data_IF_615566735623
#
_entry.id   IF_615566735623
#
_cell.length_a   1.000
_cell.length_b   1.000
_cell.length_c   1.000
_cell.angle_alpha   90.00
_cell.angle_beta   90.00
_cell.angle_gamma   90.00
#
_symmetry.space_group_name_H-M   'P 1'
#
loop_
_entity.id
_entity.type
_entity.pdbx_description
1 polymer ?
#
# COMPACT_ATOMS: atom_id res chain seq x y z
N UNK A 1 9.94 39.75 14.11
CA UNK A 1 10.69 38.86 15.02
C UNK A 1 10.23 37.27 14.67
N UNK A 2 10.62 36.40 13.45
CA UNK A 2 10.65 35.01 13.08
C UNK A 2 11.12 34.52 13.57
N UNK A 3 10.52 33.50 14.72
CA UNK A 3 11.00 32.55 15.57
C UNK A 3 11.60 31.46 15.12
N UNK A 4 12.45 31.09 14.04
CA UNK A 4 12.96 29.73 13.31
C UNK A 4 12.76 29.32 14.40
N UNK A 5 11.58 28.28 14.30
CA UNK A 5 11.00 27.17 15.30
C UNK A 5 11.95 25.83 14.49
N UNK A 6 13.32 25.34 14.97
CA UNK A 6 13.76 24.25 14.30
C UNK A 6 12.49 22.92 14.22
N UNK A 7 11.67 23.01 12.72
CA UNK A 7 11.07 21.70 12.53
C UNK A 7 11.92 20.48 11.99
N UNK A 8 11.12 19.08 12.84
CA UNK A 8 11.65 18.06 12.64
C UNK A 8 10.74 16.85 12.02
N UNK A 9 11.37 16.07 11.44
CA UNK A 9 10.25 14.77 10.11
C UNK A 9 10.53 13.32 11.04
N UNK A 10 9.26 12.84 11.68
CA UNK A 10 9.07 11.54 12.36
C UNK A 10 8.78 10.96 11.40
N UNK A 11 8.79 9.31 11.59
CA UNK A 11 7.69 8.32 10.83
C UNK A 11 7.82 7.72 11.76
N UNK A 12 6.37 8.24 12.47
CA UNK A 12 5.91 7.05 13.15
C UNK A 12 5.01 5.68 12.68
N UNK A 13 5.27 4.69 13.45
CA UNK A 13 4.67 3.45 12.69
C UNK A 13 4.21 2.54 14.36
N UNK A 14 3.26 2.14 14.16
CA UNK A 14 1.90 1.41 14.76
C UNK A 14 1.67 0.52 14.35
N UNK A 15 1.56 -0.76 15.50
CA UNK A 15 1.22 -2.32 14.93
C UNK A 15 0.72 -2.88 16.16
N UNK A 16 -0.33 -3.41 16.02
CA UNK A 16 -1.17 -4.56 16.65
C UNK A 16 -2.68 -4.70 16.48
N UNK A 17 -3.32 -5.26 17.13
CA UNK A 17 -4.91 -5.32 17.00
C UNK A 17 -5.49 -4.53 16.76
N UNK A 18 -6.48 -4.39 15.40
CA UNK A 18 -7.11 -3.69 15.21
C UNK A 18 -8.55 -3.55 16.22
N UNK A 19 -8.64 -2.39 16.86
CA UNK A 19 -10.00 -1.85 17.29
C UNK A 19 -10.34 -0.40 16.81
N UNK A 20 -11.47 -0.10 16.91
CA UNK A 20 -12.20 1.44 16.93
C UNK A 20 -11.53 2.35 17.61
N UNK A 21 -11.94 3.32 16.93
CA UNK A 21 -11.31 4.58 17.46
C UNK A 21 -9.13 4.76 17.66
N UNK A 22 -9.03 3.51 17.75
CA UNK A 22 -7.25 3.75 17.84
C UNK A 22 -6.58 4.63 16.80
N UNK A 23 -6.97 4.89 15.94
CA UNK A 23 -6.50 6.23 14.83
C UNK A 23 -7.00 7.55 15.35
N UNK A 24 -8.28 7.69 15.77
CA UNK A 24 -8.29 8.80 15.94
C UNK A 24 -7.64 9.14 17.69
N UNK A 25 -7.54 8.34 18.33
CA UNK A 25 -6.77 8.68 19.57
C UNK A 25 -5.48 9.19 19.40
N UNK A 26 -5.02 8.74 18.45
CA UNK A 26 -3.52 8.94 17.72
C UNK A 26 -3.26 10.44 17.14
N UNK A 27 -4.12 10.59 16.25
CA UNK A 27 -4.76 11.93 15.58
C UNK A 27 -4.79 13.00 16.77
N UNK A 28 -5.08 12.84 18.12
CA UNK A 28 -5.96 14.00 18.89
C UNK A 28 -4.87 14.12 19.46
N UNK A 29 -3.84 13.20 19.65
CA UNK A 29 -2.21 13.74 20.15
C UNK A 29 -1.80 14.74 19.37
N UNK A 30 -1.73 13.96 18.03
CA UNK A 30 -1.06 14.83 17.32
C UNK A 30 -1.57 16.01 17.09
N UNK A 31 -3.10 16.37 16.90
CA UNK A 31 -3.31 17.72 16.61
C UNK A 31 -3.31 18.62 17.75
N UNK A 32 -3.04 17.98 19.38
CA UNK A 32 -2.43 18.54 20.48
C UNK A 32 -1.69 19.68 20.19
N UNK A 33 -0.66 19.50 19.14
CA UNK A 33 0.29 20.12 19.13
C UNK A 33 0.42 20.20 18.06
N UNK A 34 -0.39 20.80 17.02
CA UNK A 34 -0.13 21.28 15.83
C UNK A 34 0.81 20.57 15.13
N UNK A 35 0.79 19.35 14.68
CA UNK A 35 1.66 18.41 14.33
C UNK A 35 1.10 18.44 12.72
N UNK A 36 2.13 18.48 11.61
CA UNK A 36 1.30 18.40 10.29
C UNK A 36 1.74 17.18 10.19
N UNK A 37 0.77 16.38 9.00
CA UNK A 37 0.95 15.58 8.89
C UNK A 37 1.22 15.81 7.15
N UNK A 38 2.49 14.66 6.58
CA UNK A 38 2.94 14.39 5.51
C UNK A 38 2.74 13.58 4.57
N UNK A 39 2.22 12.19 5.53
CA UNK A 39 2.12 11.58 4.49
C UNK A 39 1.38 10.02 5.34
N UNK A 40 0.38 9.19 5.40
CA UNK A 40 -0.27 8.54 6.58
C UNK A 40 -0.85 7.38 5.45
N UNK A 41 -0.75 5.63 5.83
CA UNK A 41 -0.84 4.90 5.28
C UNK A 41 -0.91 3.72 6.06
N UNK A 42 -2.20 3.00 6.19
CA UNK A 42 -2.95 2.49 6.46
C UNK A 42 -2.98 0.85 6.02
N UNK A 43 -2.97 -0.60 6.39
CA UNK A 43 -3.02 -1.52 6.73
C UNK A 43 -3.37 -2.87 7.32
N UNK A 44 -4.49 -3.54 7.15
CA UNK A 44 -5.27 -4.81 8.15
C UNK A 44 -5.11 -6.00 7.40
N UNK A 45 -4.03 -7.02 7.72
CA UNK A 45 -4.64 -8.13 7.71
C UNK A 45 -4.85 -9.04 8.65
N UNK A 46 -5.91 -9.94 8.51
CA UNK A 46 -6.66 -10.76 9.56
C UNK A 46 -7.44 -9.60 10.61
N UNK A 47 -6.63 -9.53 12.26
CA UNK A 47 -6.60 -8.89 12.95
C UNK A 47 -5.63 -7.45 13.25
N UNK A 48 -4.46 -7.27 12.37
CA UNK A 48 -3.41 -7.12 12.47
C UNK A 48 -3.53 -5.86 11.94
N UNK A 49 -3.23 -4.01 12.59
CA UNK A 49 -3.37 -3.66 11.88
C UNK A 49 -1.77 -2.74 12.18
N UNK A 50 -1.66 -2.18 10.85
CA UNK A 50 -0.06 -1.28 10.46
C UNK A 50 -0.23 -0.06 10.35
N UNK A 51 -0.07 0.72 10.65
CA UNK A 51 -0.28 2.36 10.43
C UNK A 51 0.71 2.88 10.73
N UNK A 52 1.35 3.60 9.47
CA UNK A 52 2.39 4.75 9.39
C UNK A 52 1.78 5.81 9.12
N UNK A 53 2.70 6.84 9.48
CA UNK A 53 2.19 8.37 9.58
C UNK A 53 3.68 9.38 9.96
N UNK A 54 3.63 10.03 8.88
CA UNK A 54 5.24 10.86 8.21
C UNK A 54 4.69 12.51 9.29
N UNK A 55 4.76 12.72 10.00
CA UNK A 55 4.61 14.52 10.42
C UNK A 55 6.00 14.81 10.62
N UNK A 56 4.96 16.44 10.63
CA UNK A 56 6.70 17.56 10.78
C UNK A 56 5.79 17.99 12.10
N UNK A 57 6.74 18.68 12.79
CA UNK A 57 6.45 18.99 14.21
C UNK A 57 7.75 20.06 14.65
N UNK A 58 7.52 21.07 15.59
CA UNK A 58 8.79 21.78 16.16
C UNK A 58 9.29 20.59 17.25
N UNK A 59 10.56 21.37 17.12
CA UNK A 59 11.57 20.40 17.75
C UNK A 59 11.33 20.33 19.64
N UNK A 60 10.79 21.33 20.03
CA UNK A 60 10.15 21.51 21.38
C UNK A 60 9.10 20.82 21.47
N UNK A 61 7.98 20.43 21.20
CA UNK A 61 7.01 19.56 21.32
C UNK A 61 7.36 18.19 20.75
N UNK A 62 8.25 17.75 19.83
CA UNK A 62 8.41 16.52 19.49
C UNK A 62 8.65 15.50 20.74
N UNK A 63 9.62 15.58 21.43
CA UNK A 63 9.69 15.44 22.99
C UNK A 63 8.24 14.80 23.65
N UNK A 64 7.33 15.59 24.00
CA UNK A 64 6.15 15.14 24.02
C UNK A 64 5.53 14.23 23.73
N UNK A 65 5.06 14.46 22.25
CA UNK A 65 4.82 14.21 22.03
C UNK A 65 4.90 12.59 21.33
N UNK A 66 6.06 12.33 21.18
CA UNK A 66 6.77 11.08 21.24
C UNK A 66 6.14 10.22 23.18
N UNK A 67 6.14 10.91 23.75
CA UNK A 67 6.40 10.55 25.47
C UNK A 67 4.73 10.09 25.22
N UNK A 68 3.63 10.93 24.67
CA UNK A 68 2.42 10.98 24.77
C UNK A 68 1.42 9.80 24.52
N UNK A 69 2.36 9.73 23.11
CA UNK A 69 2.38 8.33 22.23
C UNK A 69 2.99 7.28 22.87
N UNK A 70 3.68 6.97 23.37
CA UNK A 70 4.03 5.46 24.09
C UNK A 70 3.09 5.43 25.21
N UNK A 71 2.54 6.28 26.06
CA UNK A 71 1.74 5.99 27.52
C UNK A 71 0.46 5.56 26.42
N UNK A 72 -0.16 5.84 24.86
CA UNK A 72 -1.28 6.26 24.42
C UNK A 72 -1.33 4.69 23.50
N UNK A 73 -0.28 4.29 23.41
CA UNK A 73 -0.04 3.48 22.58
C UNK A 73 0.22 1.55 23.45
N UNK A 74 0.54 2.10 24.80
CA UNK A 74 0.45 1.00 25.56
C UNK A 74 -0.81 0.47 26.65
N UNK A 75 -2.11 2.00 26.57
CA UNK A 75 -2.97 2.01 27.20
C UNK A 75 -3.71 1.00 26.10
N UNK A 76 -3.83 0.96 24.79
CA UNK A 76 -3.71 0.30 23.59
C UNK A 76 -3.47 -0.79 23.24
N UNK A 77 -2.46 -1.45 23.88
CA UNK A 77 -2.08 -2.32 23.66
C UNK A 77 -1.36 -2.62 22.42
N UNK A 78 -1.07 -1.35 21.60
CA UNK A 78 -0.23 -1.48 20.74
C UNK A 78 1.22 -1.34 20.42
N UNK A 79 2.20 -1.96 19.33
CA UNK A 79 3.71 -1.53 19.42
C UNK A 79 3.71 -0.31 18.69
N UNK A 80 4.74 0.79 18.85
CA UNK A 80 4.85 1.71 18.63
C UNK A 80 6.72 2.13 18.55
N UNK A 81 6.76 2.82 17.30
CA UNK A 81 8.12 3.20 16.84
C UNK A 81 8.01 4.36 16.10
N UNK A 82 9.35 4.84 16.42
CA UNK A 82 9.45 6.83 15.79
C UNK A 82 11.09 6.39 15.26
N UNK A 83 11.07 7.23 14.05
CA UNK A 83 12.31 6.85 12.94
C UNK A 83 12.00 8.34 12.58
N UNK A 84 13.69 9.31 13.19
CA UNK A 84 13.66 10.33 12.87
C UNK A 84 13.99 10.10 11.31
N UNK A 85 13.39 11.23 10.18
CA UNK A 85 13.37 11.49 8.53
C UNK A 85 14.39 12.93 8.38
N UNK A 86 15.58 12.84 8.16
CA UNK A 86 15.84 14.15 7.18
C UNK A 86 14.86 14.51 6.44
N UNK A 87 16.01 16.32 6.08
CA UNK A 87 15.27 16.52 4.67
C UNK A 87 16.08 16.49 3.59
N UNK A 88 16.91 15.98 3.51
CA UNK A 88 16.95 15.14 2.38
C UNK A 88 16.68 13.80 2.32
N UNK A 89 16.40 12.63 2.86
CA UNK A 89 15.85 11.42 2.55
C UNK A 89 14.45 12.19 2.63
N UNK A 90 13.64 12.61 2.86
CA UNK A 90 12.71 13.45 2.47
C UNK A 90 12.39 14.01 1.43
N UNK A 91 13.16 15.00 0.66
CA UNK A 91 13.27 15.30 -0.65
C UNK A 91 13.78 14.12 -1.50
N UNK A 92 14.17 12.93 -1.47
CA UNK A 92 14.48 11.81 -2.28
C UNK A 92 13.39 11.14 -2.50
N UNK A 93 12.71 11.25 -1.32
CA UNK A 93 11.50 10.22 -1.46
C UNK A 93 10.23 10.82 -1.84
N UNK A 94 10.33 11.96 -2.13
CA UNK A 94 9.26 13.21 -3.06
C UNK A 94 9.71 13.23 -4.25
N UNK A 95 10.93 13.58 -4.53
CA UNK A 95 11.43 13.16 -6.34
C UNK A 95 11.11 11.78 -6.64
N UNK A 96 10.80 10.62 -6.36
CA UNK A 96 10.84 9.20 -6.29
C UNK A 96 9.14 9.58 -6.81
N UNK A 97 8.00 10.01 -5.98
CA UNK A 97 6.80 10.28 -6.26
C UNK A 97 6.48 10.90 -7.81
N UNK A 98 7.15 11.52 -8.57
CA UNK A 98 7.17 11.38 -9.87
C UNK A 98 7.67 10.79 -10.51
N UNK A 99 7.83 9.26 -10.28
CA UNK A 99 8.08 8.73 -11.62
C UNK A 99 6.41 7.69 -12.69
N UNK A 100 7.04 7.04 -13.51
CA UNK A 100 5.92 6.20 -14.13
C UNK A 100 4.95 4.98 -13.08
N UNK A 101 3.66 5.07 -12.68
CA UNK A 101 3.18 4.12 -11.88
C UNK A 101 2.42 3.04 -12.97
N UNK A 102 2.50 1.70 -12.23
CA UNK A 102 1.90 1.21 -13.29
C UNK A 102 1.05 -0.44 -12.06
N UNK A 103 0.31 -0.71 -12.74
CA UNK A 103 -0.63 -1.79 -11.96
C UNK A 103 -0.77 -3.58 -12.59
N UNK A 104 -0.21 -4.28 -12.03
CA UNK A 104 0.01 -5.51 -12.18
C UNK A 104 -0.87 -6.27 -11.45
N UNK A 105 -1.82 -6.87 -11.66
CA UNK A 105 -2.68 -7.69 -11.28
C UNK A 105 -2.82 -9.13 -11.69
N UNK A 106 -2.66 -9.46 -10.70
CA UNK A 106 -2.42 -11.40 -10.51
C UNK A 106 -4.20 -12.13 -10.15
N UNK A 107 -4.90 -12.95 -10.93
CA UNK A 107 -5.64 -13.91 -11.07
C UNK A 107 -5.41 -14.73 -11.28
N UNK A 108 -6.55 -15.86 -10.45
CA UNK A 108 -5.73 -17.15 -10.15
C UNK A 108 -7.23 -17.72 -9.58
N UNK A 109 -6.77 -19.38 -9.18
CA UNK A 109 -8.48 -20.15 -8.38
C UNK A 109 -7.54 -19.69 -6.61
N UNK A 110 -6.16 -19.98 -6.86
CA UNK A 110 -5.46 -20.13 -5.78
C UNK A 110 -4.10 -18.82 -5.67
N UNK A 111 -3.80 -18.27 -4.58
CA UNK A 111 -2.49 -17.87 -4.90
C UNK A 111 -1.56 -18.63 -3.58
N UNK A 112 -0.86 -19.11 -4.11
CA UNK A 112 0.75 -19.62 -3.90
C UNK A 112 1.82 -18.60 -4.08
N UNK A 113 2.57 -19.05 -3.01
CA UNK A 113 4.41 -17.99 -2.22
C UNK A 113 4.86 -18.28 -3.79
N UNK A 114 4.73 -19.32 -4.77
CA UNK A 114 5.52 -19.78 -6.20
C UNK A 114 5.05 -18.60 -7.34
N UNK A 115 3.63 -18.74 -7.20
CA UNK A 115 3.39 -17.51 -8.46
C UNK A 115 3.38 -15.85 -7.73
N UNK A 116 3.26 -15.88 -6.87
CA UNK A 116 3.81 -14.16 -6.70
C UNK A 116 5.47 -14.32 -6.69
N UNK A 117 6.04 -14.92 -6.03
CA UNK A 117 7.36 -15.09 -6.05
C UNK A 117 7.87 -15.22 -7.72
N UNK A 118 7.63 -15.50 -8.41
CA UNK A 118 7.64 -15.39 -9.90
C UNK A 118 7.24 -14.30 -10.48
N UNK A 119 5.61 -13.47 -10.15
CA UNK A 119 5.58 -12.02 -10.41
C UNK A 119 6.59 -11.21 -9.72
N UNK A 120 6.96 -11.59 -8.72
CA UNK A 120 8.15 -10.37 -7.89
C UNK A 120 9.54 -10.77 -8.75
N UNK A 121 9.44 -11.85 -9.30
CA UNK A 121 11.08 -11.65 -10.11
C UNK A 121 10.91 -11.04 -11.41
N UNK A 122 9.72 -11.22 -11.82
CA UNK A 122 9.89 -9.93 -13.42
C UNK A 122 9.75 -8.89 -12.80
N UNK A 123 8.91 -8.77 -11.90
CA UNK A 123 8.91 -7.07 -11.92
C UNK A 123 10.51 -6.31 -10.83
N UNK A 124 10.93 -7.53 -10.28
CA UNK A 124 12.18 -6.74 -10.08
C UNK A 124 13.69 -6.70 -11.07
N UNK A 125 13.13 -7.68 -11.76
CA UNK A 125 14.13 -8.08 -13.47
C UNK A 125 14.00 -6.44 -14.17
N UNK A 126 12.84 -6.34 -13.92
CA UNK A 126 12.33 -4.82 -14.94
C UNK A 126 12.82 -3.58 -14.40
N UNK A 127 13.93 -3.49 -13.03
CA UNK A 127 13.77 -2.55 -12.64
C UNK A 127 12.30 -1.55 -11.74
N UNK A 128 11.44 -2.78 -11.84
CA UNK A 128 10.50 -1.70 -11.06
C UNK A 128 10.12 -2.12 -9.42
N UNK A 129 9.87 -0.81 -8.82
CA UNK A 129 9.87 -0.98 -7.39
C UNK A 129 8.12 -1.37 -6.85
N UNK A 130 8.02 -1.90 -5.94
CA UNK A 130 6.98 -2.26 -5.57
C UNK A 130 6.08 -1.60 -4.28
N UNK A 131 5.30 -0.92 -4.42
CA UNK A 131 5.14 0.20 -3.24
C UNK A 131 3.77 -0.26 -2.10
N UNK A 132 2.91 -1.57 -3.29
CA UNK A 132 2.29 -1.81 -2.35
C UNK A 132 1.71 -3.13 -2.83
N UNK A 133 1.22 -3.73 -2.45
CA UNK A 133 0.73 -5.46 -2.60
C UNK A 133 -1.06 -4.82 -1.85
N UNK A 134 -2.32 -5.52 -2.29
CA UNK A 134 -3.16 -5.41 -1.89
C UNK A 134 -4.28 -6.50 -2.87
N UNK A 135 -4.93 -7.46 -1.73
CA UNK A 135 -5.71 -8.27 -2.17
C UNK A 135 -6.99 -7.69 -2.41
N UNK A 136 -7.63 -7.82 -3.70
CA UNK A 136 -9.01 -7.42 -4.38
C UNK A 136 -10.54 -8.27 -3.82
N UNK A 137 -10.13 -9.15 -3.75
CA UNK A 137 -11.26 -10.23 -3.74
C UNK A 137 -11.28 -11.06 -2.12
N UNK A 138 -12.83 -11.27 -1.70
CA UNK A 138 -13.05 -11.36 -0.28
C UNK A 138 -11.98 -12.79 0.21
N UNK A 139 -11.68 -12.92 1.57
CA UNK A 139 -11.26 -14.11 1.90
C UNK A 139 -12.17 -15.30 2.02
N UNK A 140 -11.44 -16.74 1.62
CA UNK A 140 -12.27 -17.78 1.57
C UNK A 140 -12.70 -18.70 3.52
N UNK A 141 -13.24 -19.52 3.63
CA UNK A 141 -13.31 -19.99 4.54
C UNK A 141 -12.50 -21.38 4.50
N UNK A 142 -11.81 -21.79 5.33
CA UNK A 142 -11.07 -22.43 5.62
C UNK A 142 -11.37 -23.81 5.58
N UNK A 143 -12.67 -23.59 6.32
CA UNK A 143 -13.73 -25.36 6.31
C UNK A 143 -14.80 -25.19 5.35
N UNK A 144 -15.21 -24.20 4.40
CA UNK A 144 -15.92 -24.26 3.36
C UNK A 144 -15.15 -23.71 2.38
N UNK A 145 -14.55 -24.31 1.66
CA UNK A 145 -14.26 -23.51 0.15
C UNK A 145 -14.98 -23.57 -1.04
N UNK A 146 -15.52 -22.26 -1.30
CA UNK A 146 -16.36 -21.93 -2.66
C UNK A 146 -15.62 -22.50 -3.98
N UNK A 147 -16.10 -23.68 -4.75
CA UNK A 147 -15.47 -24.19 -5.74
C UNK A 147 -15.24 -23.15 -7.11
N UNK A 148 -16.00 -21.61 -7.12
CA UNK A 148 -15.50 -21.57 -8.33
C UNK A 148 -15.13 -20.13 -7.64
N UNK A 149 -14.61 -19.36 -6.67
CA UNK A 149 -13.99 -18.48 -6.09
C UNK A 149 -12.58 -18.44 -6.78
N UNK A 150 -12.45 -16.95 -7.03
CA UNK A 150 -10.75 -16.82 -7.85
C UNK A 150 -10.08 -15.78 -6.75
N UNK A 151 -8.79 -15.56 -6.26
CA UNK A 151 -8.23 -14.75 -5.79
C UNK A 151 -7.37 -13.63 -6.76
N UNK A 152 -7.74 -12.87 -6.46
CA UNK A 152 -7.23 -11.39 -7.15
C UNK A 152 -6.29 -10.86 -5.92
N UNK A 153 -4.99 -10.75 -7.26
CA UNK A 153 -3.89 -9.17 -5.99
C UNK A 153 -3.74 -8.12 -6.79
N UNK A 154 -3.24 -7.29 -6.52
CA UNK A 154 -2.91 -5.80 -7.45
C UNK A 154 -1.54 -5.86 -6.74
N UNK A 155 -0.57 -5.26 -7.21
CA UNK A 155 0.28 -4.99 -7.18
C UNK A 155 0.77 -3.19 -7.87
N UNK A 156 0.63 -2.33 -6.83
CA UNK A 156 1.49 -0.96 -7.16
C UNK A 156 2.93 -0.84 -7.47
N UNK A 157 3.19 -0.59 -8.46
CA UNK A 157 4.65 -0.42 -9.13
C UNK A 157 4.87 0.62 -9.35
N UNK A 158 5.49 1.31 -9.07
CA UNK A 158 6.83 2.78 -9.79
C UNK A 158 8.08 2.51 -10.27
N UNK A 159 8.46 3.05 -11.49
CA UNK A 159 9.42 3.32 -12.15
C UNK A 159 8.91 2.79 -13.45
N UNK A 160 9.91 2.62 -14.76
CA UNK A 160 9.74 2.30 -15.98
C UNK A 160 10.46 1.02 -16.44
N UNK A 161 9.57 0.03 -16.95
CA UNK A 161 10.18 -1.44 -17.27
C UNK A 161 11.25 -1.06 -18.06
N UNK A 162 12.43 -1.73 -17.69
CA UNK A 162 13.36 -1.80 -18.70
C UNK A 162 13.34 -1.87 -20.56
N UNK A 163 12.23 -3.65 -20.47
CA UNK A 163 11.82 -3.60 -21.64
C UNK A 163 10.18 -4.12 -21.23
N UNK A 164 9.19 -3.14 -21.96
CA UNK A 164 7.61 -3.60 -21.93
C UNK A 164 7.22 -5.13 -22.28
N UNK A 165 8.08 -5.45 -23.72
CA UNK A 165 7.83 -6.18 -24.75
C UNK A 165 8.00 -7.69 -23.61
N UNK A 166 9.30 -7.74 -23.28
CA UNK A 166 10.00 -9.20 -22.57
C UNK A 166 9.30 -9.17 -21.18
N UNK A 167 8.54 -8.09 -20.51
CA UNK A 167 8.47 -8.10 -19.59
C UNK A 167 6.62 -8.81 -20.11
N UNK A 168 6.25 -8.61 -20.61
CA UNK A 168 4.46 -9.03 -21.06
C UNK A 168 5.08 -10.01 -21.47
N UNK A 169 5.61 -10.70 -22.17
CA UNK A 169 6.25 -12.60 -22.66
C UNK A 169 6.76 -13.01 -21.59
N UNK A 170 7.02 -12.95 -20.72
CA UNK A 170 7.71 -13.60 -19.66
C UNK A 170 6.34 -13.82 -18.54
N UNK A 171 5.50 -12.86 -18.41
CA UNK A 171 4.33 -13.13 -17.62
C UNK A 171 3.59 -13.95 -18.33
N UNK A 172 3.21 -14.09 -19.69
CA UNK A 172 2.37 -14.98 -20.73
C UNK A 172 2.74 -16.21 -20.28
N UNK A 173 3.92 -16.30 -20.11
CA UNK A 173 4.90 -17.88 -20.07
C UNK A 173 4.54 -18.49 -18.46
N UNK A 174 4.42 -17.19 -17.70
CA UNK A 174 4.00 -17.86 -16.68
C UNK A 174 2.57 -17.80 -16.29
N UNK A 175 1.65 -17.39 -16.48
CA UNK A 175 0.46 -17.55 -16.97
C UNK A 175 -0.02 -19.10 -17.17
N UNK A 176 0.92 -18.57 -18.28
CA UNK A 176 0.14 -20.54 -18.68
C UNK A 176 0.96 -21.57 -18.05
N UNK A 177 2.14 -21.35 -17.60
CA UNK A 177 3.31 -22.54 -16.68
C UNK A 177 1.85 -22.51 -15.40
N UNK A 178 1.47 -21.69 -14.88
CA UNK A 178 1.02 -21.84 -13.48
C UNK A 178 -0.33 -21.99 -13.20
N UNK A 179 -1.17 -21.41 -13.92
CA UNK A 179 -2.73 -21.33 -14.57
C UNK A 179 -3.23 -20.07 -13.48
N UNK A 180 -2.42 -19.07 -14.06
CA UNK A 180 -3.00 -17.64 -13.50
C UNK A 180 -2.58 -16.74 -14.55
N UNK A 181 -3.77 -15.77 -14.79
CA UNK A 181 -3.83 -14.79 -15.55
C UNK A 181 -2.83 -13.05 -14.92
N UNK A 182 -2.48 -12.62 -15.68
CA UNK A 182 -2.24 -11.09 -15.48
C UNK A 182 -2.43 -10.34 -16.23
N UNK A 183 -2.83 -8.84 -15.24
CA UNK A 183 -3.23 -7.66 -16.08
C UNK A 183 -2.13 -6.58 -16.17
N UNK A 184 -1.14 -5.78 -17.07
CA UNK A 184 -0.22 -4.93 -16.65
C UNK A 184 -0.63 -4.02 -17.27
N UNK A 185 -0.91 -2.98 -16.67
CA UNK A 185 -1.58 -1.20 -16.88
C UNK A 185 -0.58 -0.32 -16.78
N UNK A 186 -0.76 0.91 -17.02
CA UNK A 186 -0.25 2.15 -16.26
C UNK A 186 -0.91 2.61 -15.84
N UNK A 187 -1.00 2.78 -14.49
CA UNK A 187 -1.88 4.10 -13.37
C UNK A 187 -1.76 5.02 -13.64
N UNK A 188 -2.74 5.87 -14.52
CA UNK A 188 -2.86 7.59 -14.75
C UNK A 188 -4.71 7.49 -14.65
N UNK A 189 -4.79 8.52 -15.04
CA UNK A 189 -5.76 9.19 -14.67
C UNK A 189 -7.18 8.48 -15.55
N UNK A 190 -6.73 7.96 -16.69
CA UNK A 190 -7.52 7.40 -17.59
C UNK A 190 -8.21 6.18 -17.25
N UNK A 191 -7.06 5.41 -16.12
CA UNK A 191 -7.66 4.15 -15.99
C UNK A 191 -8.69 3.78 -15.31
N UNK A 192 -9.27 5.36 -14.23
CA UNK A 192 -10.28 5.36 -13.47
C UNK A 192 -11.54 5.96 -14.28
N UNK A 193 -11.26 6.07 -15.63
CA UNK A 193 -12.42 7.16 -16.22
C UNK A 193 -12.59 5.96 -17.31
N UNK A 194 -13.92 5.15 -17.19
CA UNK A 194 -14.28 4.42 -18.37
C UNK A 194 -15.17 5.32 -19.41
N UNK A 195 -14.32 5.18 -20.20
CA UNK A 195 -15.12 5.76 -21.95
C UNK A 195 -16.14 5.52 -22.63
N UNK A 196 -15.66 3.73 -22.50
CA UNK A 196 -16.36 2.64 -23.42
C UNK A 196 -17.45 1.66 -22.63
N UNK A 197 -18.39 1.43 -22.64
CA UNK A 197 -18.83 -0.01 -21.36
C UNK A 197 -19.25 -0.79 -23.24
N UNK A 198 -19.15 -1.95 -22.44
CA UNK A 198 -19.49 -2.66 -23.93
C UNK A 198 -20.40 -3.89 -23.36
N UNK A 199 -21.73 -4.01 -23.38
CA UNK A 199 -22.89 -5.17 -22.96
C UNK A 199 -22.93 -6.31 -24.10
N UNK A 200 -22.50 -7.53 -23.43
CA UNK A 200 -22.76 -8.36 -24.27
C UNK A 200 -24.44 -8.46 -24.29
N UNK A 201 -25.16 -8.68 -25.29
CA UNK A 201 -27.22 -8.67 -25.86
C UNK A 201 -27.17 -9.97 -25.37
N UNK A 202 -27.22 -11.43 -25.36
CA UNK A 202 -27.14 -12.31 -25.58
C UNK A 202 -27.28 -13.06 -23.85
N UNK A 203 -26.81 -12.69 -23.33
CA UNK A 203 -26.60 -13.17 -21.77
C UNK A 203 -26.68 -12.00 -20.48
N UNK A 204 -26.72 -10.94 -21.00
CA UNK A 204 -26.88 -9.98 -20.15
C UNK A 204 -27.32 -8.75 -20.00
N UNK A 205 -28.29 -8.26 -21.40
CA UNK A 205 -29.12 -7.57 -21.52
C UNK A 205 -30.76 -8.45 -22.07
N UNK A 206 -30.37 -9.86 -22.43
CA UNK A 206 -32.12 -10.87 -22.16
C UNK A 206 -31.33 -11.57 -22.00
N UNK A 207 -32.55 -12.28 -21.41
CA UNK A 207 -32.68 -13.53 -20.85
C UNK A 207 -34.02 -14.19 -21.50
#
# INVERSE_FOLDING_TARGET
ETINTKEEQILIRITGNDRPGLTASIMEILASKDAKILDIGQADIHSTLSLGILIRIGDEASGQVMKELLFKATELGVHIGFAPVTDEEYEEWVACQGKNRYILTLIGRTLSARQIEAATKVITKQGLNIDSILRLTGRMSIKRPEPNMRACIEFSLRGTPVDRAAMQEELMHISSDMEIDFSFQKDDMYRRMRRLICFDMDSTLIQ
#
